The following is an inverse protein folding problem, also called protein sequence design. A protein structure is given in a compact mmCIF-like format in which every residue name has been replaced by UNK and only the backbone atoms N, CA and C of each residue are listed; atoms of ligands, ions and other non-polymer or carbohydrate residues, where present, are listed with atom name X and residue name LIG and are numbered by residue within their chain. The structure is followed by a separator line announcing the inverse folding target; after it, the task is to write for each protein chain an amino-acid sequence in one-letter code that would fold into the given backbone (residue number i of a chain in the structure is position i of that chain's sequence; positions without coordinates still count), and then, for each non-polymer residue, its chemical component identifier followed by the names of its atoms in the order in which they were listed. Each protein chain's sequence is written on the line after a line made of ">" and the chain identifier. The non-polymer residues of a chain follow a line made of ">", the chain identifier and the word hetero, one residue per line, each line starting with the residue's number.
data_IF_051743227491
#
_entry.id   IF_051743227491
#
_cell.length_a   1.000
_cell.length_b   1.000
_cell.length_c   1.000
_cell.angle_alpha   90.00
_cell.angle_beta   90.00
_cell.angle_gamma   90.00
#
_symmetry.space_group_name_H-M   'P 1'
#
loop_
_entity.id
_entity.type
_entity.pdbx_description
1 polymer ?
#
# COMPACT_ATOMS: atom_id res chain seq x y z
N UNK A 1 -63.00 40.36 -5.70
CA UNK A 1 -62.34 39.77 -4.30
C UNK A 1 -63.50 37.91 -5.34
N UNK A 2 -62.26 36.79 -5.21
CA UNK A 2 -61.18 36.45 -4.71
C UNK A 2 -60.60 35.86 -5.42
N UNK A 3 -59.23 35.58 -5.36
CA UNK A 3 -58.87 34.64 -6.11
C UNK A 3 -58.21 33.45 -5.09
N UNK A 4 -58.22 32.47 -4.09
CA UNK A 4 -57.85 31.35 -3.76
C UNK A 4 -56.63 30.77 -4.33
N UNK A 5 -55.65 30.49 -3.59
CA UNK A 5 -54.60 30.35 -4.53
C UNK A 5 -54.89 28.27 -4.20
N UNK A 6 -53.72 28.45 -5.40
CA UNK A 6 -53.63 27.04 -5.81
C UNK A 6 -52.15 26.16 -4.68
N UNK A 7 -52.78 25.73 -4.20
CA UNK A 7 -51.54 25.02 -2.86
C UNK A 7 -50.83 24.33 -3.75
N UNK A 8 -48.98 24.72 -3.56
CA UNK A 8 -47.89 24.63 -4.21
C UNK A 8 -48.18 22.83 -3.81
N UNK A 9 -47.96 21.81 -4.44
CA UNK A 9 -48.64 20.08 -3.95
C UNK A 9 -46.46 20.18 -4.00
N UNK A 10 -45.90 19.48 -3.09
CA UNK A 10 -44.53 19.42 -3.29
C UNK A 10 -44.24 17.51 -3.23
N UNK A 11 -44.76 16.98 -3.79
CA UNK A 11 -44.37 15.37 -3.99
C UNK A 11 -45.94 14.76 -5.50
N UNK A 12 -44.93 15.19 -6.69
CA UNK A 12 -44.99 14.75 -7.78
C UNK A 12 -44.57 13.43 -7.74
N UNK A 13 -45.12 12.39 -8.39
CA UNK A 13 -44.19 10.88 -8.77
C UNK A 13 -42.82 11.42 -9.03
N UNK A 14 -41.81 10.93 -8.69
CA UNK A 14 -40.49 11.21 -9.49
C UNK A 14 -40.74 11.03 -11.10
N UNK A 15 -40.25 11.86 -11.77
CA UNK A 15 -39.92 11.24 -13.00
C UNK A 15 -39.55 10.36 -13.20
N UNK A 16 -39.72 9.60 -14.46
CA UNK A 16 -39.64 8.12 -14.67
C UNK A 16 -37.93 8.25 -15.10
N UNK A 17 -37.62 9.38 -15.77
CA UNK A 17 -36.40 9.69 -16.62
C UNK A 17 -35.30 9.83 -15.12
N UNK A 18 -35.47 10.92 -13.93
CA UNK A 18 -34.61 10.54 -12.96
C UNK A 18 -34.51 9.12 -12.52
N UNK A 19 -35.84 8.75 -12.31
CA UNK A 19 -35.02 6.91 -11.51
C UNK A 19 -34.25 6.44 -12.93
N UNK A 20 -34.30 6.33 -14.01
CA UNK A 20 -33.37 5.89 -14.96
C UNK A 20 -32.19 6.69 -14.71
N UNK A 21 -31.83 7.83 -14.21
CA UNK A 21 -30.30 8.41 -14.51
C UNK A 21 -30.08 8.45 -12.98
N UNK A 22 -30.56 7.97 -11.85
CA UNK A 22 -29.74 7.58 -10.47
C UNK A 22 -29.93 5.93 -10.77
N UNK A 23 -30.92 5.19 -11.10
CA UNK A 23 -29.85 3.67 -11.64
C UNK A 23 -28.61 3.58 -12.13
N UNK A 24 -28.70 4.20 -13.10
CA UNK A 24 -27.70 4.61 -13.95
C UNK A 24 -26.08 5.00 -13.50
N UNK A 25 -26.44 6.37 -12.71
CA UNK A 25 -25.40 6.60 -12.03
C UNK A 25 -24.65 5.72 -10.28
N UNK A 26 -26.02 4.94 -10.37
CA UNK A 26 -25.86 3.75 -8.78
C UNK A 26 -24.85 3.11 -9.58
N UNK A 27 -25.10 2.01 -10.91
CA UNK A 27 -24.43 1.50 -11.44
C UNK A 27 -23.61 2.09 -12.06
N UNK A 28 -22.57 2.89 -12.38
CA UNK A 28 -21.58 3.55 -12.73
C UNK A 28 -20.63 3.70 -11.64
N UNK A 29 -21.09 4.27 -10.22
CA UNK A 29 -20.44 3.99 -8.94
C UNK A 29 -19.99 2.45 -8.58
N UNK A 30 -20.82 1.58 -8.63
CA UNK A 30 -20.58 0.37 -8.48
C UNK A 30 -19.63 -0.19 -9.26
N UNK A 31 -20.16 0.00 -10.56
CA UNK A 31 -18.77 -0.46 -11.52
C UNK A 31 -17.44 -0.16 -11.22
N UNK A 32 -17.08 1.30 -11.03
CA UNK A 32 -16.14 2.07 -9.98
C UNK A 32 -15.62 1.34 -9.42
N UNK A 33 -16.12 1.15 -8.13
CA UNK A 33 -15.63 0.89 -6.85
C UNK A 33 -15.05 -0.27 -7.26
N UNK A 34 -16.16 -1.56 -7.82
CA UNK A 34 -15.36 -2.76 -8.55
C UNK A 34 -13.55 -2.91 -9.36
N UNK A 35 -13.74 -1.74 -9.83
CA UNK A 35 -12.35 -1.29 -11.17
C UNK A 35 -11.18 -0.85 -9.64
N UNK A 36 -11.50 -0.07 -8.91
CA UNK A 36 -10.75 -0.33 -7.46
C UNK A 36 -10.34 -1.12 -7.05
N UNK A 37 -11.34 -1.85 -6.47
CA UNK A 37 -10.61 -3.27 -5.89
C UNK A 37 -9.98 -4.02 -6.46
N UNK A 38 -10.51 -4.55 -7.53
CA UNK A 38 -9.65 -5.09 -8.73
C UNK A 38 -8.35 -4.93 -8.69
N UNK A 39 -8.13 -3.80 -9.17
CA UNK A 39 -6.24 -2.72 -9.33
C UNK A 39 -5.77 -3.23 -8.17
N UNK A 40 -6.26 -3.14 -6.40
CA UNK A 40 -5.57 -3.35 -5.55
C UNK A 40 -5.40 -4.73 -5.00
N UNK A 41 -6.53 -5.30 -6.00
CA UNK A 41 -5.95 -6.88 -5.44
C UNK A 41 -4.86 -7.27 -6.55
N UNK A 42 -5.20 -7.12 -7.91
CA UNK A 42 -4.15 -7.16 -8.96
C UNK A 42 -2.56 -6.94 -8.20
N UNK A 43 -2.58 -5.56 -7.40
CA UNK A 43 -1.30 -5.26 -7.57
C UNK A 43 -0.58 -6.04 -6.07
N UNK A 44 -1.58 -6.23 -5.14
CA UNK A 44 -1.36 -7.08 -3.92
C UNK A 44 -0.73 -8.46 -4.19
N UNK A 45 -1.56 -8.91 -5.18
CA UNK A 45 -1.48 -10.15 -6.04
C UNK A 45 0.04 -10.50 -6.16
N UNK A 46 0.60 -9.50 -7.44
CA UNK A 46 1.44 -9.29 -8.51
C UNK A 46 2.47 -8.85 -7.76
N UNK A 47 2.70 -7.91 -5.96
CA UNK A 47 3.80 -7.68 -4.99
C UNK A 47 4.10 -9.02 -4.55
N UNK A 48 2.69 -9.42 -3.65
CA UNK A 48 3.05 -11.15 -2.99
C UNK A 48 4.18 -11.97 -3.57
N UNK A 49 3.42 -12.50 -5.42
CA UNK A 49 4.56 -13.22 -5.99
C UNK A 49 6.00 -13.01 -5.78
N UNK A 50 6.24 -11.12 -6.50
CA UNK A 50 7.29 -11.19 -6.49
C UNK A 50 8.18 -10.92 -5.33
N UNK A 51 7.85 -10.56 -4.18
CA UNK A 51 8.26 -10.76 -3.14
C UNK A 51 8.73 -12.34 -2.87
N UNK A 52 7.96 -13.42 -2.95
CA UNK A 52 8.18 -14.67 -3.20
C UNK A 52 9.46 -15.24 -3.83
N UNK A 53 9.12 -14.13 -4.89
CA UNK A 53 10.16 -15.09 -6.08
C UNK A 53 12.03 -14.69 -5.85
N UNK A 54 11.88 -13.40 -4.98
CA UNK A 54 13.10 -13.21 -4.22
C UNK A 54 13.71 -13.92 -2.96
N UNK A 55 12.51 -13.95 -2.05
CA UNK A 55 12.85 -14.86 -1.11
C UNK A 55 12.93 -16.42 -0.97
N UNK A 56 12.78 -16.80 -1.88
CA UNK A 56 12.87 -18.54 -2.14
C UNK A 56 14.42 -18.45 -1.52
N UNK A 57 14.99 -17.65 -2.21
CA UNK A 57 16.75 -17.72 -2.32
C UNK A 57 17.12 -17.26 -0.85
N UNK A 58 16.68 -16.97 0.17
CA UNK A 58 16.28 -16.45 1.40
C UNK A 58 15.67 -17.79 2.26
N UNK A 59 15.30 -18.45 1.65
CA UNK A 59 14.28 -19.81 2.31
C UNK A 59 13.13 -19.28 2.89
N UNK A 60 13.14 -18.14 2.69
CA UNK A 60 11.98 -17.41 3.52
C UNK A 60 10.10 -17.44 2.25
N UNK A 61 9.10 -17.19 3.00
CA UNK A 61 8.28 -16.81 2.15
C UNK A 61 7.21 -16.35 3.14
N UNK A 62 6.36 -15.20 2.27
CA UNK A 62 5.32 -14.31 2.57
C UNK A 62 4.06 -14.95 2.23
N UNK A 63 2.92 -15.23 3.30
CA UNK A 63 1.39 -15.13 2.93
C UNK A 63 0.70 -13.81 2.84
N UNK A 64 0.74 -13.05 4.02
CA UNK A 64 0.44 -11.94 3.99
C UNK A 64 1.16 -10.39 4.16
N UNK A 65 1.27 -9.74 3.03
CA UNK A 65 2.10 -8.79 2.47
C UNK A 65 1.94 -8.01 3.96
N UNK A 66 1.07 -7.60 4.86
CA UNK A 66 0.65 -6.74 5.99
C UNK A 66 0.98 -6.67 6.72
N UNK A 67 1.00 -8.50 7.09
CA UNK A 67 1.62 -9.18 8.88
C UNK A 67 2.79 -9.51 8.47
N UNK A 68 3.37 -10.23 7.29
CA UNK A 68 4.70 -10.36 7.23
C UNK A 68 6.00 -10.11 6.89
N UNK A 69 5.23 -8.55 6.39
CA UNK A 69 6.49 -7.84 6.15
C UNK A 69 6.79 -6.66 7.77
N UNK A 70 5.50 -6.98 8.58
CA UNK A 70 5.59 -5.99 9.77
C UNK A 70 6.95 -5.51 10.68
N UNK A 71 7.09 -7.48 11.13
CA UNK A 71 8.60 -7.35 12.22
C UNK A 71 9.77 -6.96 11.23
N UNK A 72 9.71 -6.58 10.05
CA UNK A 72 11.06 -6.17 9.39
C UNK A 72 11.91 -7.36 9.05
N UNK A 73 11.60 -8.26 9.51
CA UNK A 73 12.87 -9.42 9.01
C UNK A 73 13.07 -10.06 7.67
N UNK A 74 11.63 -10.20 6.98
CA UNK A 74 11.07 -10.32 5.78
C UNK A 74 11.96 -9.05 4.78
N UNK A 75 11.35 -8.26 5.25
CA UNK A 75 12.39 -7.02 4.46
C UNK A 75 13.52 -6.56 4.51
N UNK A 76 14.47 -7.13 5.26
CA UNK A 76 15.95 -6.82 5.46
C UNK A 76 15.89 -8.17 4.53
N UNK A 77 15.85 -9.35 4.47
CA UNK A 77 16.04 -10.52 3.67
C UNK A 77 15.46 -10.02 2.15
N UNK A 78 14.85 -9.46 1.79
CA UNK A 78 14.20 -8.80 0.41
C UNK A 78 15.26 -7.90 0.21
N UNK A 79 15.83 -7.54 1.05
CA UNK A 79 16.75 -6.14 0.82
C UNK A 79 17.90 -7.03 0.13
N UNK A 80 18.49 -7.25 1.14
CA UNK A 80 19.44 -8.47 0.77
C UNK A 80 19.98 -9.63 -0.20
N UNK A 81 18.43 -9.54 -1.12
CA UNK A 81 18.76 -10.48 -1.55
C UNK A 81 18.75 -9.71 -3.01
N UNK A 82 18.17 -8.21 -2.89
CA UNK A 82 17.74 -7.62 -4.59
C UNK A 82 19.29 -6.50 -4.22
N UNK A 83 20.07 -6.17 -3.23
CA UNK A 83 21.33 -5.81 -3.42
C UNK A 83 22.55 -6.74 -3.57
N UNK A 84 22.07 -8.21 -3.05
CA UNK A 84 23.44 -9.07 -3.73
C UNK A 84 24.05 -8.87 -2.30
N UNK A 85 24.24 -8.19 -1.36
CA UNK A 85 25.13 -7.28 0.03
C UNK A 85 24.37 -8.24 1.04
N UNK A 86 24.74 -9.21 2.07
CA UNK A 86 24.43 -9.21 3.27
C UNK A 86 24.40 -7.37 3.92
N UNK A 87 23.05 -7.25 4.39
CA UNK A 87 22.49 -6.61 5.55
C UNK A 87 23.05 -6.77 6.43
N UNK A 88 24.00 -6.87 6.82
CA UNK A 88 23.82 -6.94 8.43
C UNK A 88 23.78 -6.03 9.45
N UNK A 89 22.95 -5.90 10.06
CA UNK A 89 22.33 -4.86 10.89
C UNK A 89 23.33 -4.86 11.70
N UNK A 90 24.74 -4.20 11.36
CA UNK A 90 25.44 -3.65 12.16
C UNK A 90 25.47 -2.64 12.98
N UNK A 91 24.80 -2.38 14.22
CA UNK A 91 24.72 -1.40 15.47
C UNK A 91 26.24 -0.76 15.26
N UNK A 92 26.41 0.02 14.57
CA UNK A 92 27.54 0.88 14.34
C UNK A 92 28.24 1.01 15.55
N UNK A 93 29.21 -0.12 15.48
CA UNK A 93 29.94 -0.28 16.43
C UNK A 93 31.65 0.66 15.91
N UNK A 94 31.04 1.92 15.94
CA UNK A 94 32.10 3.38 15.75
C UNK A 94 33.24 2.69 17.13
N UNK A 95 34.20 1.44 16.00
CA UNK A 95 35.33 1.13 16.56
C UNK A 95 36.67 1.78 15.56
N UNK A 96 35.93 3.21 16.29
CA UNK A 96 37.51 4.47 16.42
C UNK A 96 38.79 3.58 17.07
N UNK A 97 39.10 2.76 16.93
CA UNK A 97 40.76 2.03 17.10
C UNK A 97 41.54 2.62 15.92
N UNK A 98 41.59 4.03 16.20
CA UNK A 98 42.87 4.17 14.88
C UNK A 98 43.20 5.76 15.67
N UNK A 99 44.24 5.76 17.02
CA UNK A 99 45.09 6.73 17.07
C UNK A 99 46.15 5.50 17.62
N UNK A 100 47.02 5.62 16.64
CA UNK A 100 48.52 5.27 16.46
C UNK A 100 48.76 7.10 15.96
N UNK A 101 49.35 7.09 16.91
CA UNK A 101 50.00 8.45 17.09
C UNK A 101 51.22 8.01 17.72
N UNK A 102 52.18 7.19 16.84
CA UNK A 102 53.76 7.09 16.63
C UNK A 102 54.35 8.51 17.56
N UNK A 103 55.03 8.63 18.83
CA UNK A 103 56.02 9.30 19.29
C UNK A 103 57.52 8.59 18.99
N UNK A 104 58.44 8.34 17.96
CA UNK A 104 59.48 8.12 18.51
C UNK A 104 60.23 9.30 19.67
N UNK A 105 60.92 9.07 20.72
CA UNK A 105 61.82 9.88 21.02
C UNK A 105 63.02 9.08 21.61
N UNK A 106 64.32 9.56 21.00
CA UNK A 106 65.52 8.85 21.35
C UNK A 106 65.70 8.85 22.63
N UNK A 107 66.96 8.30 22.91
CA UNK A 107 67.69 7.98 23.77
C UNK A 107 67.76 9.23 25.02
#
# INVERSE_FOLDING_TARGET
>A
MSRSRLRSSPDGPGSPLREEEDNLYLAVLRASEGKKDERDRVQKKTFTKWVNKHLIKAHRHVNDLYEDLRDGHNLISLLEVLSGDTLVCTPTRLSSTHLSSSVPAER
#
